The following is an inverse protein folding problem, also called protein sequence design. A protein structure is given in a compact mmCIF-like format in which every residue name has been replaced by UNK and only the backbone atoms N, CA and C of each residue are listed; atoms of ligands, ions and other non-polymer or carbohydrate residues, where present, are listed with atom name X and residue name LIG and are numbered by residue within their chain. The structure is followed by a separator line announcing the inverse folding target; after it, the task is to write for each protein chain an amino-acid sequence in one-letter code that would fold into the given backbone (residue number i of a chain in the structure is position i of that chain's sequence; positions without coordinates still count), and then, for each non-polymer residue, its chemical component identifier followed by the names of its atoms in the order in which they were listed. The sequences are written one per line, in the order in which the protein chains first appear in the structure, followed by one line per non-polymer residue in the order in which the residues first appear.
data_IF_359947329027
#
_entry.id   IF_359947329027
#
_cell.length_a   1.000
_cell.length_b   1.000
_cell.length_c   1.000
_cell.angle_alpha   90.00
_cell.angle_beta   90.00
_cell.angle_gamma   90.00
#
_symmetry.space_group_name_H-M   'P 1'
#
loop_
_entity.id
_entity.type
_entity.pdbx_description
1 polymer ?
#
# COMPACT_ATOMS: atom_id res chain seq x y z
N UNK A 1 13.69 3.92 -1.09
CA UNK A 1 14.37 5.26 -0.79
C UNK A 1 15.49 5.36 0.93
N UNK A 2 16.27 5.27 0.97
CA UNK A 2 17.71 5.19 1.83
C UNK A 2 18.11 7.21 1.83
N UNK A 3 18.08 7.36 3.64
CA UNK A 3 17.91 8.88 4.26
C UNK A 3 18.95 8.32 5.06
N UNK A 4 20.31 8.18 4.86
CA UNK A 4 21.82 7.52 5.64
C UNK A 4 21.60 8.73 6.68
N UNK A 5 21.71 10.01 6.23
CA UNK A 5 22.10 10.94 7.66
C UNK A 5 20.31 11.66 7.84
N UNK A 6 19.59 11.16 7.99
CA UNK A 6 18.50 11.10 8.44
C UNK A 6 17.37 11.89 7.69
N UNK A 7 15.75 12.31 7.80
CA UNK A 7 15.05 12.87 6.73
C UNK A 7 15.18 14.05 6.09
N UNK A 8 15.95 14.88 7.02
CA UNK A 8 16.65 16.20 6.23
C UNK A 8 17.61 16.29 5.50
N UNK A 9 18.29 15.36 5.17
CA UNK A 9 19.54 15.36 4.44
C UNK A 9 19.44 14.36 2.99
N UNK A 10 20.31 14.00 2.46
CA UNK A 10 20.28 13.90 1.13
C UNK A 10 19.87 12.57 0.97
N UNK A 11 18.65 11.83 0.10
CA UNK A 11 17.34 10.75 -0.28
C UNK A 11 18.22 10.51 -1.43
N UNK A 12 18.41 9.25 -1.44
CA UNK A 12 18.30 8.65 -3.18
C UNK A 12 17.67 7.36 -3.13
N UNK A 13 17.15 6.78 -4.22
CA UNK A 13 16.40 5.38 -4.84
C UNK A 13 16.98 4.70 -4.75
N UNK A 14 17.81 3.46 -3.96
CA UNK A 14 18.28 2.27 -4.41
C UNK A 14 17.68 1.31 -5.18
N UNK A 15 17.58 0.90 -6.15
CA UNK A 15 16.91 -0.19 -6.95
C UNK A 15 17.94 -1.52 -6.85
N UNK A 16 19.00 -1.40 -7.20
CA UNK A 16 20.39 -2.32 -7.52
C UNK A 16 20.50 -2.48 -5.79
N UNK A 17 20.74 -4.08 -5.54
CA UNK A 17 21.40 -4.52 -4.36
C UNK A 17 22.68 -3.86 -4.18
N UNK A 18 23.14 -3.25 -2.64
CA UNK A 18 24.04 -2.76 -2.44
C UNK A 18 25.12 -3.78 -2.01
N UNK A 19 26.19 -2.73 -2.13
CA UNK A 19 28.14 -4.00 -2.30
C UNK A 19 28.16 -4.22 -1.14
N UNK A 20 28.05 -5.37 -0.63
CA UNK A 20 28.36 -6.18 0.90
C UNK A 20 27.18 -6.26 1.56
N UNK A 21 25.95 -6.83 0.76
CA UNK A 21 24.46 -6.95 1.02
C UNK A 21 24.59 -8.78 1.86
N UNK A 22 24.65 -9.22 2.90
CA UNK A 22 24.69 -10.30 3.91
C UNK A 22 24.29 -11.80 2.54
N UNK A 23 24.89 -13.05 2.73
CA UNK A 23 24.91 -13.52 1.88
C UNK A 23 22.95 -13.90 1.92
N UNK A 24 22.47 -14.39 3.46
CA UNK A 24 21.28 -14.74 3.84
C UNK A 24 20.15 -13.93 3.44
N UNK A 25 20.48 -12.29 3.04
CA UNK A 25 19.51 -11.50 1.84
C UNK A 25 18.70 -12.23 0.54
N UNK A 26 17.94 -12.85 0.50
CA UNK A 26 17.24 -13.11 -0.91
C UNK A 26 17.65 -12.10 -1.78
N UNK A 27 17.22 -12.49 -3.12
CA UNK A 27 17.67 -11.54 -4.12
C UNK A 27 17.12 -12.52 -5.35
N UNK A 28 17.05 -11.29 -6.33
CA UNK A 28 16.25 -11.57 -7.43
C UNK A 28 17.11 -10.59 -8.02
N UNK A 29 17.41 -11.41 -9.48
CA UNK A 29 17.89 -10.68 -11.20
C UNK A 29 17.22 -10.49 -11.92
N UNK A 30 16.67 -8.94 -12.38
CA UNK A 30 15.48 -9.03 -13.51
C UNK A 30 15.96 -8.02 -14.57
N UNK A 31 15.54 -8.35 -15.93
CA UNK A 31 15.73 -7.25 -16.94
C UNK A 31 15.41 -5.83 -16.06
N UNK A 32 16.38 -5.17 -16.26
CA UNK A 32 15.82 -3.60 -16.32
C UNK A 32 14.79 -3.13 -17.60
N UNK A 33 14.03 -2.38 -16.83
CA UNK A 33 12.94 -1.65 -17.72
C UNK A 33 13.33 -0.23 -17.81
N UNK A 34 14.03 0.05 -18.47
CA UNK A 34 14.57 1.24 -19.06
C UNK A 34 15.95 1.32 -18.89
N UNK A 35 16.65 1.29 -19.54
CA UNK A 35 18.24 1.82 -19.79
C UNK A 35 17.89 3.48 -20.20
N UNK A 36 18.40 3.94 -19.15
CA UNK A 36 18.72 5.68 -19.99
C UNK A 36 19.89 5.65 -20.62
N UNK A 37 20.84 4.89 -20.37
CA UNK A 37 22.31 4.93 -20.81
C UNK A 37 22.74 3.96 -22.29
N UNK A 38 21.54 3.88 -23.07
CA UNK A 38 21.84 3.45 -24.51
C UNK A 38 22.23 1.86 -24.43
N UNK A 39 22.93 1.49 -23.03
CA UNK A 39 24.06 -0.07 -23.27
C UNK A 39 23.28 -0.90 -23.58
N UNK A 40 22.55 -1.71 -24.20
CA UNK A 40 21.61 -2.87 -24.31
C UNK A 40 20.47 -2.97 -22.94
N UNK A 41 19.93 -4.48 -23.07
CA UNK A 41 19.87 -4.74 -21.99
C UNK A 41 20.19 -5.17 -20.64
N UNK A 42 20.25 -4.16 -19.77
CA UNK A 42 20.94 -4.04 -18.67
C UNK A 42 19.87 -4.83 -17.40
N UNK A 43 20.79 -5.10 -16.31
CA UNK A 43 19.95 -6.56 -15.12
C UNK A 43 19.77 -5.52 -14.00
N UNK A 44 18.76 -5.53 -13.26
CA UNK A 44 18.92 -5.39 -11.21
C UNK A 44 18.59 -6.43 -10.66
N UNK A 45 19.83 -6.37 -9.57
CA UNK A 45 19.27 -7.03 -8.60
C UNK A 45 18.58 -6.74 -7.35
N UNK A 46 17.34 -6.91 -7.33
CA UNK A 46 16.46 -6.36 -6.18
C UNK A 46 16.61 -7.64 -4.92
N UNK A 47 17.00 -7.22 -3.67
CA UNK A 47 16.50 -7.54 -2.18
C UNK A 47 15.09 -7.73 -2.33
N UNK A 48 14.66 -8.80 -1.72
CA UNK A 48 13.57 -9.88 -1.24
C UNK A 48 13.55 -9.53 0.07
N UNK A 49 12.61 -8.70 0.73
CA UNK A 49 12.31 -7.85 2.08
C UNK A 49 11.15 -8.95 2.74
N UNK A 50 11.13 -10.56 2.94
CA UNK A 50 10.66 -11.54 3.38
C UNK A 50 10.32 -12.02 4.05
N UNK A 51 11.38 -11.62 5.44
CA UNK A 51 11.35 -12.18 6.64
C UNK A 51 11.89 -11.30 7.48
N UNK A 52 11.83 -11.16 8.72
CA UNK A 52 11.83 -9.67 10.15
C UNK A 52 13.84 -9.70 10.40
N UNK A 53 14.60 -10.47 9.51
CA UNK A 53 15.77 -10.54 9.67
C UNK A 53 16.13 -9.50 8.53
N UNK A 54 15.47 -9.67 7.29
CA UNK A 54 15.62 -8.94 5.87
C UNK A 54 15.09 -7.33 5.88
N UNK A 55 13.83 -7.27 6.48
CA UNK A 55 13.61 -6.10 7.12
C UNK A 55 14.50 -5.39 8.27
N UNK A 56 15.01 -5.98 9.02
CA UNK A 56 15.79 -4.96 10.12
C UNK A 56 17.14 -4.82 9.16
N UNK A 57 17.52 -5.75 8.35
CA UNK A 57 18.49 -5.03 7.50
C UNK A 57 18.13 -4.05 6.41
N UNK A 58 17.15 -3.22 6.18
CA UNK A 58 16.64 -2.51 5.28
C UNK A 58 16.70 -1.54 6.25
N UNK A 59 16.21 -1.44 7.31
CA UNK A 59 16.40 -0.61 8.38
C UNK A 59 17.94 0.08 8.73
N UNK A 60 18.65 -0.73 8.94
CA UNK A 60 19.94 -0.41 9.00
C UNK A 60 20.55 0.24 8.13
N UNK A 61 19.77 -0.34 6.86
CA UNK A 61 20.87 0.95 5.54
C UNK A 61 19.79 2.22 5.50
N UNK A 62 19.20 2.74 6.55
CA UNK A 62 18.36 3.25 6.67
C UNK A 62 17.34 3.94 5.79
N UNK A 63 16.82 2.43 5.13
CA UNK A 63 15.78 1.94 3.65
C UNK A 63 14.63 3.06 4.82
N UNK A 64 14.21 3.97 4.95
CA UNK A 64 13.11 5.23 5.20
C UNK A 64 11.56 4.58 4.48
N UNK A 65 11.93 4.67 3.53
CA UNK A 65 10.84 4.18 2.39
C UNK A 65 10.82 2.99 1.67
N UNK A 66 10.30 2.12 1.80
CA UNK A 66 9.80 0.70 1.02
C UNK A 66 9.38 0.72 -0.12
N UNK A 67 9.48 0.46 -1.34
CA UNK A 67 8.76 0.71 -2.22
C UNK A 67 8.75 -0.43 -3.48
N UNK A 68 7.68 -0.83 -3.41
CA UNK A 68 7.21 -2.18 -4.20
C UNK A 68 6.38 -2.43 -5.11
N UNK A 69 6.68 -3.28 -6.03
CA UNK A 69 5.92 -3.28 -7.38
C UNK A 69 4.44 -3.66 -7.04
N UNK A 70 3.70 -3.73 -8.27
CA UNK A 70 1.96 -4.33 -7.93
C UNK A 70 1.83 -5.95 -7.93
N UNK A 71 3.45 -6.75 -8.42
CA UNK A 71 3.71 -8.17 -9.00
C UNK A 71 4.46 -8.78 -8.23
N UNK A 72 4.52 -10.37 -7.97
CA UNK A 72 5.26 -10.99 -6.90
C UNK A 72 6.45 -11.63 -7.90
N UNK A 73 7.52 -12.05 -7.26
CA UNK A 73 8.09 -12.69 -7.84
C UNK A 73 7.89 -13.94 -8.16
N UNK A 74 8.44 -15.16 -8.89
CA UNK A 74 8.05 -16.57 -9.02
C UNK A 74 9.31 -17.39 -8.62
N UNK A 75 8.51 -18.92 -8.91
CA UNK A 75 10.23 -19.47 -8.76
C UNK A 75 10.74 -19.30 -10.10
N UNK A 76 12.41 -18.71 -9.55
CA UNK A 76 12.86 -18.96 -10.61
C UNK A 76 13.39 -17.01 -10.98
N UNK A 77 13.72 -16.59 -11.27
CA UNK A 77 14.16 -15.16 -11.76
C UNK A 77 13.45 -14.84 -12.79
N UNK A 78 11.38 -14.51 -12.77
CA UNK A 78 10.64 -14.36 -13.05
C UNK A 78 9.76 -13.60 -12.21
N UNK A 79 8.91 -12.55 -13.11
CA UNK A 79 7.91 -12.08 -12.87
C UNK A 79 6.52 -12.75 -12.69
N UNK A 80 6.00 -12.87 -11.95
CA UNK A 80 4.65 -13.18 -12.01
C UNK A 80 3.71 -12.22 -12.49
N UNK A 81 2.71 -12.16 -13.24
CA UNK A 81 1.11 -11.57 -13.35
C UNK A 81 0.93 -10.49 -12.21
N UNK A 82 0.70 -8.90 -12.23
CA UNK A 82 0.07 -8.44 -10.69
C UNK A 82 -1.05 -9.36 -10.27
N UNK A 83 -0.58 -8.94 -9.27
CA UNK A 83 -1.57 -9.59 -7.92
C UNK A 83 -2.35 -8.98 -7.29
N UNK A 84 -2.48 -7.64 -7.50
CA UNK A 84 -2.68 -6.33 -6.80
C UNK A 84 -3.26 -5.06 -8.12
N UNK A 85 -4.45 -4.48 -7.66
CA UNK A 85 -4.05 -3.16 -8.48
C UNK A 85 -4.02 -1.90 -7.52
N UNK A 86 -3.48 -0.24 -7.70
CA UNK A 86 -3.24 0.47 -6.45
C UNK A 86 -3.96 1.55 -7.47
N UNK A 87 -4.76 2.02 -7.03
CA UNK A 87 -5.33 3.63 -7.42
C UNK A 87 -4.64 4.65 -6.59
N UNK A 88 -3.59 5.53 -6.77
CA UNK A 88 -3.07 6.47 -6.23
C UNK A 88 -3.61 8.04 -5.91
N UNK A 89 -4.22 8.52 -4.84
CA UNK A 89 -4.66 9.71 -4.99
C UNK A 89 -4.35 10.53 -4.46
N UNK A 90 -3.59 11.61 -5.62
CA UNK A 90 -2.78 12.89 -5.29
C UNK A 90 -3.24 14.01 -5.20
N UNK A 91 -3.59 14.89 -4.07
CA UNK A 91 -3.68 16.04 -4.50
C UNK A 91 -3.19 17.20 -5.02
N UNK A 92 -4.08 18.05 -5.99
CA UNK A 92 -3.59 18.63 -6.43
C UNK A 92 -3.75 19.94 -5.58
N UNK A 93 -2.79 21.32 -5.79
CA UNK A 93 -2.69 22.55 -5.36
C UNK A 93 -4.66 22.74 -4.39
N UNK A 94 -4.17 23.61 -3.25
CA UNK A 94 -5.49 23.60 -2.25
C UNK A 94 -6.41 22.65 -2.22
N UNK A 95 -6.35 21.35 -2.96
CA UNK A 95 -7.11 19.99 -2.44
C UNK A 95 -5.87 19.03 -1.32
N UNK A 96 -6.33 18.12 -0.81
CA UNK A 96 -6.14 17.72 0.43
C UNK A 96 -6.38 15.92 0.71
N UNK A 97 -5.98 15.12 1.47
CA UNK A 97 -6.68 13.76 1.97
C UNK A 97 -8.24 13.76 1.77
N UNK A 98 -8.67 15.24 2.47
CA UNK A 98 -10.05 14.70 2.62
C UNK A 98 -10.68 15.07 1.11
N UNK A 99 -10.60 15.54 0.15
CA UNK A 99 -10.71 15.54 -1.42
C UNK A 99 -10.75 14.18 -2.03
N UNK A 100 -9.52 13.35 -1.64
CA UNK A 100 -9.28 11.84 -1.81
C UNK A 100 -9.81 11.36 -1.34
N UNK A 101 -10.75 11.48 0.03
CA UNK A 101 -11.39 10.21 0.58
C UNK A 101 -12.86 10.26 -0.07
N UNK A 102 -13.29 11.56 -1.05
CA UNK A 102 -14.26 12.01 -1.56
C UNK A 102 -14.18 10.81 -2.88
N UNK A 103 -13.26 10.62 -3.64
CA UNK A 103 -12.98 10.33 -4.55
C UNK A 103 -12.66 8.55 -4.40
N UNK A 104 -12.14 8.52 -3.04
CA UNK A 104 -12.31 7.12 -2.53
C UNK A 104 -13.11 6.34 -2.31
N UNK A 105 -14.51 7.03 -2.02
CA UNK A 105 -15.76 6.89 -1.58
C UNK A 105 -16.19 6.27 -3.52
N UNK A 106 -16.01 6.82 -3.72
CA UNK A 106 -16.63 7.22 -5.83
C UNK A 106 -16.00 5.64 -5.93
N UNK A 107 -14.84 5.54 -6.00
CA UNK A 107 -13.84 4.06 -6.15
C UNK A 107 -14.27 2.87 -5.86
N UNK A 108 -14.71 2.88 -4.52
CA UNK A 108 -15.65 1.69 -3.26
C UNK A 108 -16.68 1.68 -3.97
N UNK A 109 -17.56 2.43 -4.81
CA UNK A 109 -18.63 2.00 -5.38
C UNK A 109 -18.63 1.22 -6.24
N UNK A 110 -18.00 1.93 -7.45
CA UNK A 110 -17.45 1.21 -8.85
C UNK A 110 -16.87 0.15 -8.94
N UNK A 111 -15.54 -0.31 -7.93
CA UNK A 111 -14.79 -1.57 -7.75
C UNK A 111 -15.75 -2.37 -6.80
N UNK A 112 -16.50 -2.26 -6.08
CA UNK A 112 -17.87 -2.90 -5.49
C UNK A 112 -18.42 -3.34 -6.43
N UNK A 113 -19.06 -3.23 -7.61
CA UNK A 113 -19.74 -3.28 -8.60
C UNK A 113 -19.09 -3.81 -9.24
N UNK A 114 -17.88 -4.05 -9.74
CA UNK A 114 -17.52 -4.60 -10.26
C UNK A 114 -17.18 -6.27 -9.55
N UNK A 115 -17.03 -6.46 -8.24
CA UNK A 115 -17.05 -7.26 -7.79
C UNK A 115 -15.46 -7.81 -7.03
N UNK A 116 -14.85 -6.03 -7.03
CA UNK A 116 -13.65 -6.46 -6.13
C UNK A 116 -13.28 -5.96 -4.65
N UNK A 117 -12.83 -5.80 -3.82
CA UNK A 117 -12.55 -6.04 -2.31
C UNK A 117 -12.00 -4.24 -2.46
N UNK A 118 -12.26 -3.25 -1.82
CA UNK A 118 -11.41 -2.04 -1.91
C UNK A 118 -11.02 -2.18 -0.49
N UNK A 119 -9.91 -1.77 -0.37
CA UNK A 119 -8.72 -1.71 0.81
C UNK A 119 -8.11 -0.26 0.75
N UNK A 120 -8.32 0.63 1.66
CA UNK A 120 -7.93 2.09 1.73
C UNK A 120 -6.75 2.18 2.72
N UNK A 121 -5.47 3.15 2.21
CA UNK A 121 -4.47 3.41 3.24
C UNK A 121 -4.10 4.99 2.64
N UNK A 122 -3.66 5.51 3.82
CA UNK A 122 -2.98 6.72 3.55
C UNK A 122 -1.74 6.26 3.06
N UNK A 123 -0.95 7.40 2.17
CA UNK A 123 -0.08 7.72 1.62
C UNK A 123 0.95 7.28 2.96
N UNK A 124 0.75 7.99 3.85
CA UNK A 124 1.60 8.62 4.71
C UNK A 124 2.54 10.15 4.52
N UNK A 125 1.72 10.38 3.42
CA UNK A 125 2.24 11.97 2.38
C UNK A 125 0.85 12.87 2.87
N UNK A 126 0.62 12.85 1.15
CA UNK A 126 -0.37 14.45 1.37
C UNK A 126 -1.82 13.41 0.59
N UNK A 127 -1.64 12.16 0.27
CA UNK A 127 -2.77 11.65 -0.52
C UNK A 127 -2.83 10.61 0.26
N UNK A 128 -3.64 9.89 -0.83
CA UNK A 128 -4.55 8.79 0.00
C UNK A 128 -4.36 6.98 -1.26
N UNK A 129 -4.38 5.95 -1.35
CA UNK A 129 -3.88 5.15 -1.97
C UNK A 129 -5.03 3.90 -1.81
N UNK A 130 -5.88 3.38 -2.93
CA UNK A 130 -7.30 2.32 -2.23
C UNK A 130 -6.43 0.88 -3.57
N UNK A 131 -6.64 -0.13 -2.87
CA UNK A 131 -6.03 -1.35 -3.25
C UNK A 131 -6.98 -2.37 -3.63
N UNK A 132 -6.63 -3.15 -4.07
CA UNK A 132 -7.74 -4.46 -4.34
C UNK A 132 -7.17 -5.71 -4.78
N UNK A 133 -7.49 -7.02 -4.28
CA UNK A 133 -6.17 -7.78 -5.13
C UNK A 133 -6.90 -8.46 -6.43
N UNK A 134 -6.21 -8.64 -6.94
CA UNK A 134 -6.74 -9.18 -8.51
C UNK A 134 -6.23 -10.35 -9.04
N UNK A 135 -6.48 -11.38 -9.98
CA UNK A 135 -5.66 -12.36 -10.75
C UNK A 135 -5.95 -11.63 -12.58
N UNK A 136 -5.04 -11.32 -12.76
CA UNK A 136 -4.68 -11.41 -14.18
C UNK A 136 -3.84 -12.24 -15.45
N UNK A 137 -4.41 -13.09 -16.34
CA UNK A 137 -3.17 -14.19 -17.22
C UNK A 137 -2.89 -12.66 -18.01
N UNK A 138 -2.96 -11.34 -18.25
CA UNK A 138 -2.51 -10.73 -18.36
C UNK A 138 -2.11 -9.45 -18.59
N UNK A 139 -0.93 -9.10 -17.58
CA UNK A 139 -0.19 -8.38 -16.76
C UNK A 139 -0.53 -6.75 -17.48
N UNK A 140 -0.76 -6.08 -18.47
CA UNK A 140 -1.17 -5.03 -19.30
C UNK A 140 -2.51 -4.60 -18.74
N UNK A 141 -3.51 -5.66 -18.47
CA UNK A 141 -5.06 -5.17 -17.79
C UNK A 141 -5.09 -4.51 -16.82
N UNK A 142 -4.13 -4.77 -15.82
CA UNK A 142 -4.20 -4.00 -14.77
C UNK A 142 -4.08 -2.73 -14.80
N UNK A 143 -3.15 -2.41 -15.64
CA UNK A 143 -3.33 -0.74 -16.16
C UNK A 143 -4.00 0.02 -16.69
N UNK A 144 -4.46 -1.10 -17.70
CA UNK A 144 -5.51 -0.76 -18.68
C UNK A 144 -6.90 -0.37 -17.70
N UNK A 145 -7.26 -1.32 -16.83
CA UNK A 145 -8.75 -1.40 -15.95
C UNK A 145 -8.71 0.10 -15.17
N UNK A 146 -7.51 0.42 -14.45
CA UNK A 146 -7.12 1.25 -13.79
C UNK A 146 -7.36 2.79 -14.32
N UNK A 147 -6.72 2.89 -15.59
CA UNK A 147 -6.63 3.46 -16.51
C UNK A 147 -8.76 4.19 -16.41
N UNK A 148 -9.38 3.30 -17.42
CA UNK A 148 -10.37 2.99 -17.57
C UNK A 148 -11.41 3.93 -16.13
N UNK A 149 -11.39 3.07 -15.19
CA UNK A 149 -11.35 3.84 -13.80
C UNK A 149 -11.51 5.38 -13.91
N UNK A 150 -10.35 5.39 -13.83
CA UNK A 150 -9.55 6.90 -13.57
C UNK A 150 -10.38 7.91 -14.40
N UNK A 151 -10.56 7.39 -15.76
CA UNK A 151 -11.17 8.13 -17.10
C UNK A 151 -12.67 8.29 -16.80
N UNK A 152 -13.01 7.04 -16.38
CA UNK A 152 -14.71 7.56 -16.02
C UNK A 152 -14.93 8.28 -15.03
N UNK A 153 -14.23 8.19 -14.10
CA UNK A 153 -14.53 9.21 -12.41
C UNK A 153 -13.84 10.83 -12.86
N UNK A 154 -13.17 10.97 -13.70
CA UNK A 154 -12.70 12.12 -14.08
C UNK A 154 -14.13 12.49 -14.94
N UNK A 155 -15.19 11.92 -16.16
CA UNK A 155 -16.03 12.44 -16.61
C UNK A 155 -16.88 12.31 -15.89
N UNK A 156 -16.96 11.56 -14.47
CA UNK A 156 -18.08 11.84 -13.69
C UNK A 156 -18.30 12.64 -12.52
N UNK A 157 -16.78 13.02 -12.21
CA UNK A 157 -16.73 14.29 -11.51
C UNK A 157 -15.51 15.38 -11.99
N UNK A 158 -15.59 15.92 -12.62
CA UNK A 158 -14.59 16.74 -13.55
C UNK A 158 -13.93 17.84 -12.65
N UNK A 159 -14.66 18.69 -11.35
CA UNK A 159 -14.47 19.37 -10.63
C UNK A 159 -13.75 19.01 -9.30
N UNK A 160 -13.54 17.25 -9.57
CA UNK A 160 -13.39 16.74 -8.38
C UNK A 160 -11.75 16.03 -8.43
N UNK A 161 -12.26 15.25 -9.81
CA UNK A 161 -10.92 14.56 -10.25
C UNK A 161 -10.46 14.68 -11.84
N UNK A 162 -9.18 14.62 -11.80
CA UNK A 162 -8.53 14.12 -13.03
C UNK A 162 -7.73 13.08 -13.37
N UNK A 163 -7.68 12.28 -14.54
CA UNK A 163 -7.12 11.34 -14.76
C UNK A 163 -5.77 11.26 -15.91
N UNK A 164 -5.53 12.58 -16.22
CA UNK A 164 -4.26 13.05 -17.01
C UNK A 164 -3.17 13.76 -16.81
N UNK A 165 -2.00 13.47 -16.77
CA UNK A 165 -1.12 14.20 -16.06
C UNK A 165 -1.04 15.52 -16.73
N UNK A 166 -1.14 15.81 -17.93
CA UNK A 166 -0.89 16.90 -18.61
C UNK A 166 -1.95 18.34 -17.83
N UNK A 167 -1.07 19.43 -18.10
CA UNK A 167 -0.92 20.78 -17.56
C UNK A 167 -2.03 21.35 -17.39
N UNK A 168 -3.20 20.60 -16.91
CA UNK A 168 -4.46 21.08 -16.28
C UNK A 168 -4.37 21.72 -15.23
N UNK A 169 -4.78 22.85 -14.41
CA UNK A 169 -4.68 23.38 -13.47
C UNK A 169 -5.34 22.38 -12.75
N UNK A 170 -4.53 21.67 -11.33
CA UNK A 170 -5.08 20.74 -10.52
C UNK A 170 -5.42 21.08 -9.28
N UNK A 171 -5.57 22.62 -9.41
CA UNK A 171 -6.21 23.27 -8.24
C UNK A 171 -7.46 22.87 -7.47
N UNK A 172 -7.24 22.34 -6.27
CA UNK A 172 -9.13 22.16 -5.47
C UNK A 172 -9.47 20.48 -6.55
N UNK A 173 -8.24 19.81 -7.02
CA UNK A 173 -8.52 18.29 -7.80
C UNK A 173 -7.71 17.57 -7.60
N UNK A 174 -8.22 15.94 -7.14
CA UNK A 174 -7.24 15.18 -6.96
C UNK A 174 -7.15 14.05 -8.21
N UNK A 175 -5.78 13.81 -8.49
CA UNK A 175 -5.04 12.91 -9.98
C UNK A 175 -5.44 11.49 -9.11
N UNK A 176 -5.90 10.82 -9.94
CA UNK A 176 -6.29 9.26 -9.69
C UNK A 176 -5.01 8.54 -10.60
N UNK A 177 -4.02 8.69 -9.96
CA UNK A 177 -2.68 8.07 -10.63
C UNK A 177 -2.55 6.69 -10.81
N UNK A 178 -3.29 6.14 -11.65
CA UNK A 178 -3.21 5.22 -12.72
C UNK A 178 -2.65 4.33 -13.06
N UNK A 179 -0.95 5.47 -13.31
CA UNK A 179 0.17 4.54 -14.53
C UNK A 179 0.59 3.78 -13.07
N UNK A 180 1.06 3.62 -11.63
CA UNK A 180 1.18 2.82 -10.67
C UNK A 180 1.19 1.41 -11.02
N UNK A 181 0.46 1.09 -11.94
CA UNK A 181 0.02 -0.27 -12.02
C UNK A 181 0.71 -0.84 -13.08
N UNK A 182 1.50 0.14 -13.80
CA UNK A 182 2.69 -0.42 -15.04
C UNK A 182 3.57 -1.51 -14.27
N UNK A 183 4.18 -2.40 -14.62
CA UNK A 183 4.75 -3.51 -14.24
C UNK A 183 6.59 -2.72 -14.00
N UNK A 184 6.58 -1.74 -14.43
CA UNK A 184 8.46 -0.71 -14.21
C UNK A 184 8.06 -0.20 -12.97
N UNK A 185 7.07 0.29 -12.67
CA UNK A 185 6.73 1.44 -11.56
C UNK A 185 6.43 0.64 -10.19
N UNK A 186 6.85 1.36 -9.24
CA UNK A 186 6.73 0.88 -7.38
C UNK A 186 5.91 2.10 -6.72
N UNK A 187 5.30 1.38 -5.67
CA UNK A 187 4.05 2.33 -5.01
C UNK A 187 4.50 2.14 -3.27
N UNK A 188 4.71 2.95 -2.46
CA UNK A 188 4.94 2.86 -1.39
C UNK A 188 4.32 1.59 -0.42
N UNK A 189 5.16 0.89 -0.04
CA UNK A 189 4.47 -0.24 0.56
C UNK A 189 3.73 -0.06 2.00
N UNK A 190 2.60 -0.96 1.92
CA UNK A 190 2.12 -0.96 3.59
C UNK A 190 2.99 -0.81 4.56
N UNK A 191 2.87 0.01 5.46
CA UNK A 191 3.34 0.04 6.94
C UNK A 191 4.79 0.89 7.03
N UNK A 192 5.15 1.13 5.21
CA UNK A 192 6.52 1.88 5.33
C UNK A 192 6.57 3.16 6.01
N UNK A 193 7.64 3.73 6.73
CA UNK A 193 7.73 5.32 7.09
C UNK A 193 7.98 5.87 5.92
N UNK A 194 7.84 7.52 5.94
CA UNK A 194 8.18 8.34 4.80
C UNK A 194 9.21 9.18 5.14
N UNK A 195 9.97 9.44 4.74
CA UNK A 195 11.53 9.92 4.83
C UNK A 195 10.65 11.65 5.18
N UNK A 196 9.99 11.88 6.17
CA UNK A 196 9.88 13.45 6.31
C UNK A 196 10.02 13.84 7.69
N UNK A 197 10.29 15.31 7.91
CA UNK A 197 10.35 16.07 9.26
C UNK A 197 9.46 15.29 10.82
N UNK A 198 8.16 14.79 10.01
CA UNK A 198 7.51 13.75 11.12
C UNK A 198 7.78 12.25 10.28
N UNK A 199 7.63 11.84 11.56
CA UNK A 199 8.13 9.83 11.06
C UNK A 199 6.76 9.44 10.52
N UNK A 200 6.03 9.98 9.59
CA UNK A 200 4.69 9.56 9.00
C UNK A 200 4.55 8.00 8.59
N UNK A 201 3.76 7.47 8.26
CA UNK A 201 3.44 5.97 7.99
C UNK A 201 2.61 5.82 6.81
N UNK A 202 2.79 5.18 5.91
CA UNK A 202 1.87 4.46 4.74
C UNK A 202 0.59 3.84 5.63
N UNK A 203 -0.48 4.43 5.97
CA UNK A 203 -1.32 3.35 6.90
C UNK A 203 -2.14 3.08 6.91
N UNK A 204 -2.59 1.53 6.89
CA UNK A 204 -4.13 1.26 6.41
C UNK A 204 -4.89 1.41 7.48
N UNK A 205 -6.38 2.08 6.58
CA UNK A 205 -7.54 2.61 7.48
C UNK A 205 -9.00 1.66 7.54
N UNK A 206 -9.93 2.16 7.74
CA UNK A 206 -10.84 1.76 7.67
C UNK A 206 -11.86 2.51 6.67
N UNK A 207 -13.00 2.08 5.89
CA UNK A 207 -13.96 3.13 5.17
C UNK A 207 -14.56 3.80 5.84
N UNK A 208 -15.15 3.77 6.87
CA UNK A 208 -15.13 4.61 8.11
C UNK A 208 -14.62 5.92 8.87
N UNK A 209 -13.33 5.57 8.61
CA UNK A 209 -12.00 6.50 8.54
C UNK A 209 -12.17 7.63 7.39
N UNK A 210 -11.89 6.80 6.19
CA UNK A 210 -12.38 7.41 5.06
C UNK A 210 -13.86 8.41 5.07
N UNK A 211 -15.03 8.10 5.44
CA UNK A 211 -16.21 8.72 5.40
C UNK A 211 -15.95 9.98 6.76
N UNK A 212 -15.42 9.76 7.76
CA UNK A 212 -15.58 10.96 8.35
C UNK A 212 -14.04 11.70 8.78
N UNK A 213 -13.66 11.24 7.53
CA UNK A 213 -12.57 12.50 7.59
C UNK A 213 -13.18 13.93 7.21
N UNK A 214 -12.32 14.83 8.18
CA UNK A 214 -12.82 16.34 7.39
C UNK A 214 -11.69 17.18 7.87
N UNK A 215 -10.73 16.78 8.40
CA UNK A 215 -9.17 16.86 8.00
C UNK A 215 -8.22 16.65 8.04
N UNK A 216 -7.09 16.75 7.18
CA UNK A 216 -5.60 16.01 7.07
C UNK A 216 -5.17 15.62 8.46
N UNK A 217 -5.37 16.10 9.11
CA UNK A 217 -4.71 15.77 10.69
C UNK A 217 -5.31 14.14 11.03
N UNK A 218 -6.61 13.76 10.53
CA UNK A 218 -6.84 12.93 11.07
C UNK A 218 -7.15 12.04 10.54
N UNK A 219 -6.23 11.95 9.43
CA UNK A 219 -5.59 10.96 8.67
C UNK A 219 -3.92 10.93 8.63
N UNK A 220 -3.08 11.61 9.57
CA UNK A 220 -1.82 11.56 9.31
C UNK A 220 -1.20 10.63 10.66
N UNK A 221 -0.47 9.72 10.22
CA UNK A 221 -0.45 8.45 11.71
C UNK A 221 0.93 8.45 11.72
N UNK A 222 1.80 8.69 12.77
CA UNK A 222 3.18 8.33 12.97
C UNK A 222 3.60 6.80 13.44
N UNK A 223 4.92 6.48 13.56
CA UNK A 223 5.23 5.03 13.66
C UNK A 223 5.03 4.67 14.98
N UNK A 224 4.55 5.07 16.10
CA UNK A 224 3.83 5.47 17.62
C UNK A 224 2.34 4.69 17.07
N UNK A 225 1.45 5.70 16.84
CA UNK A 225 0.15 5.85 16.32
C UNK A 225 -0.28 4.26 15.58
N UNK A 226 0.86 3.89 14.30
CA UNK A 226 0.51 2.62 13.64
C UNK A 226 0.88 1.45 14.59
N UNK A 227 2.15 1.72 15.24
CA UNK A 227 1.66 0.07 16.15
C UNK A 227 0.42 -0.24 17.17
N UNK A 228 0.47 0.95 17.74
CA UNK A 228 -0.88 1.11 18.83
C UNK A 228 -2.37 0.86 17.81
N UNK A 229 -2.06 1.12 16.53
CA UNK A 229 -3.85 1.08 15.64
C UNK A 229 -3.56 -0.77 15.25
N UNK A 230 -1.91 -1.59 15.04
CA UNK A 230 -2.13 -2.69 14.73
C UNK A 230 -2.32 -3.74 15.60
N UNK A 231 -2.03 -3.10 17.15
CA UNK A 231 -2.69 -4.00 18.44
C UNK A 231 -4.12 -4.09 18.69
N UNK A 232 -4.39 -2.71 17.91
CA UNK A 232 -6.04 -3.04 18.26
C UNK A 232 -7.19 -3.18 17.38
N UNK A 233 -6.49 -3.40 15.92
CA UNK A 233 -7.28 -3.65 14.88
C UNK A 233 -6.37 -4.95 13.85
N UNK A 234 -5.72 -5.28 14.13
CA UNK A 234 -4.92 -5.89 13.56
C UNK A 234 -4.49 -5.62 12.08
N UNK A 235 -4.29 -6.51 11.47
CA UNK A 235 -3.77 -5.82 9.54
C UNK A 235 -5.10 -5.98 8.66
N UNK A 236 -5.71 -4.46 8.72
CA UNK A 236 -6.78 -4.08 7.83
C UNK A 236 -6.92 -4.13 6.39
N UNK A 237 -5.11 -4.75 5.98
CA UNK A 237 -4.81 -5.55 4.71
C UNK A 237 -5.19 -6.49 4.61
N UNK A 238 -5.37 -7.19 5.55
CA UNK A 238 -5.17 -9.55 5.95
C UNK A 238 -5.54 -9.38 4.27
N UNK A 239 -7.09 -9.14 3.94
CA UNK A 239 -7.83 -9.41 3.21
C UNK A 239 -7.03 -9.64 1.67
N UNK A 240 -5.74 -8.42 1.10
CA UNK A 240 -5.55 -8.38 0.61
C UNK A 240 -5.28 -9.52 -1.23
N UNK A 241 -4.65 -10.07 0.58
CA UNK A 241 -4.50 -11.39 -0.27
C UNK A 241 -4.96 -12.84 -0.23
N UNK A 242 -6.14 -12.44 0.58
CA UNK A 242 -7.13 -13.71 0.78
C UNK A 242 -8.52 -13.66 -0.14
N UNK A 243 -8.26 -13.26 -1.15
CA UNK A 243 -10.07 -13.07 -2.13
C UNK A 243 -10.39 -14.56 -2.43
N UNK A 244 -11.52 -15.37 -1.53
CA UNK A 244 -12.57 -15.88 -2.80
C UNK A 244 -12.64 -15.91 -3.83
N UNK A 245 -12.84 -16.64 -4.67
CA UNK A 245 -11.99 -16.84 -6.20
C UNK A 245 -11.77 -15.47 -6.78
N UNK A 246 -10.52 -14.35 -6.48
CA UNK A 246 -10.19 -13.78 -6.70
C UNK A 246 -10.65 -14.02 -8.62
N UNK A 247 -11.36 -12.23 -9.24
CA UNK A 247 -12.13 -12.77 -10.49
C UNK A 247 -11.24 -12.37 -11.22
N UNK A 248 -11.24 -12.04 -12.21
CA UNK A 248 -10.31 -11.64 -13.41
C UNK A 248 -11.14 -10.18 -13.62
N UNK A 249 -9.77 -9.58 -13.67
CA UNK A 249 -10.07 -8.20 -14.45
C UNK A 249 -11.34 -8.25 -15.40
N UNK A 250 -12.84 -7.34 -15.03
CA UNK A 250 -13.73 -7.61 -16.03
C UNK A 250 -13.56 -7.04 -17.40
N UNK A 251 -13.54 -7.84 -18.75
CA UNK A 251 -13.45 -8.01 -20.15
C UNK A 251 -14.43 -6.65 -20.18
N UNK A 252 -14.65 -5.59 -20.65
CA UNK A 252 -15.69 -4.43 -21.31
C UNK A 252 -16.01 -3.89 -20.10
N UNK A 253 -17.24 -2.92 -20.90
CA UNK A 253 -17.46 -1.96 -20.49
C UNK A 253 -17.77 -1.93 -18.87
N UNK A 254 -17.20 -0.66 -18.20
CA UNK A 254 -17.06 -0.08 -17.02
C UNK A 254 -18.64 -0.04 -16.69
N UNK A 255 -19.35 -0.91 -15.57
CA UNK A 255 -20.92 -0.60 -15.60
C UNK A 255 -21.12 0.63 -14.62
N UNK A 256 -21.57 1.74 -15.21
CA UNK A 256 -22.56 2.87 -14.55
C UNK A 256 -23.22 2.36 -13.51
N UNK A 257 -22.97 3.02 -12.75
CA UNK A 257 -23.81 2.78 -11.65
C UNK A 257 -24.81 4.01 -11.40
N UNK A 258 -25.84 4.22 -10.65
CA UNK A 258 -27.01 5.28 -10.91
C UNK A 258 -26.75 5.91 -9.54
N UNK A 259 -25.84 7.49 -10.02
CA UNK A 259 -25.96 8.73 -8.41
C UNK A 259 -26.71 9.33 -8.05
N UNK A 260 -26.51 9.07 -6.56
CA UNK A 260 -26.78 10.37 -5.56
C UNK A 260 -26.44 11.44 -5.64
N UNK A 261 -26.69 12.59 -5.52
CA UNK A 261 -25.27 13.69 -5.71
C UNK A 261 -24.92 14.19 -4.35
N UNK A 262 -23.61 14.31 -4.60
CA UNK A 262 -23.02 15.06 -3.28
C UNK A 262 -22.98 16.05 -3.12
N UNK A 263 -23.79 16.89 -2.65
CA UNK A 263 -23.75 18.37 -2.02
C UNK A 263 -22.47 18.47 -1.34
N UNK A 264 -21.59 18.77 -2.22
CA UNK A 264 -20.22 19.57 -1.10
C UNK A 264 -20.80 20.91 -0.71
N UNK A 265 -20.96 20.86 0.75
CA UNK A 265 -20.79 21.90 1.69
C UNK A 265 -19.75 22.86 2.06
N UNK A 266 -19.51 23.87 1.42
CA UNK A 266 -18.42 24.95 1.52
C UNK A 266 -18.96 25.24 2.83
N UNK A 267 -18.09 25.01 4.03
CA UNK A 267 -18.12 25.08 5.35
C UNK A 267 -16.98 26.69 5.54
N UNK A 268 -17.89 27.86 5.72
CA UNK A 268 -17.95 28.73 6.01
C UNK A 268 -16.80 29.26 7.51
N UNK A 269 -15.88 29.61 7.95
CA UNK A 269 -14.85 29.39 9.17
C UNK A 269 -15.76 29.66 10.50
N UNK A 270 -15.13 29.01 11.43
CA UNK A 270 -15.13 28.97 12.41
C UNK A 270 -14.29 28.54 13.85
N UNK A 271 -13.49 28.85 13.87
CA UNK A 271 -12.19 28.62 14.77
C UNK A 271 -12.76 27.96 16.46
N UNK A 272 -11.95 26.88 16.71
CA UNK A 272 -12.08 26.05 18.30
C UNK A 272 -11.19 25.26 17.80
N UNK A 273 -9.83 25.60 19.33
CA UNK A 273 -8.90 24.57 19.92
C UNK A 273 -8.92 23.14 20.35
N UNK A 274 -7.73 22.39 19.47
CA UNK A 274 -7.81 21.10 19.61
C UNK A 274 -7.47 20.22 21.13
N UNK A 275 -8.58 19.12 21.02
CA UNK A 275 -8.09 18.71 22.85
C UNK A 275 -9.57 16.90 22.28
N UNK A 276 -9.07 16.43 21.87
CA UNK A 276 -9.84 14.77 21.55
C UNK A 276 -8.85 14.11 20.75
N UNK A 277 -8.11 12.87 21.52
CA UNK A 277 -8.48 11.51 20.88
C UNK A 277 -9.10 11.23 20.77
N UNK A 278 -9.67 10.80 19.34
CA UNK A 278 -10.88 10.11 19.41
C UNK A 278 -11.08 8.54 20.11
N UNK A 279 -12.02 8.02 20.78
CA UNK A 279 -11.67 6.70 20.87
C UNK A 279 -13.08 6.23 20.16
N UNK A 280 -12.72 5.01 19.67
CA UNK A 280 -13.40 4.28 18.93
C UNK A 280 -15.11 3.90 19.89
N UNK A 281 -16.07 4.18 18.77
CA UNK A 281 -17.53 3.38 19.58
C UNK A 281 -17.22 1.81 19.61
N UNK A 282 -18.15 1.84 20.30
CA UNK A 282 -18.16 0.37 21.19
C UNK A 282 -19.02 -0.85 19.57
N UNK A 283 -19.52 -0.40 18.52
CA UNK A 283 -19.67 -0.95 17.73
C UNK A 283 -18.50 -1.55 16.85
N UNK A 284 -17.83 -0.41 16.67
CA UNK A 284 -16.19 -0.95 15.56
C UNK A 284 -15.31 -1.82 16.56
N UNK A 285 -15.59 -1.68 17.76
CA UNK A 285 -14.83 -3.11 18.82
C UNK A 285 -15.65 -4.02 18.41
N UNK A 286 -16.89 -4.35 18.48
CA UNK A 286 -17.28 -5.72 18.10
C UNK A 286 -17.28 -6.28 16.94
N UNK A 287 -17.23 -4.73 16.13
CA UNK A 287 -17.20 -6.23 14.32
C UNK A 287 -15.85 -6.19 14.42
N UNK A 288 -14.51 -5.49 14.97
CA UNK A 288 -13.14 -6.26 14.77
C UNK A 288 -12.77 -7.76 15.93
N UNK A 289 -13.46 -7.69 16.96
CA UNK A 289 -13.93 -8.46 17.82
C UNK A 289 -14.30 -9.65 17.12
N UNK A 290 -15.86 -9.64 16.67
CA UNK A 290 -16.29 -10.65 15.65
C UNK A 290 -15.14 -11.54 14.38
N UNK A 291 -14.53 -10.48 13.65
CA UNK A 291 -13.56 -10.81 12.68
C UNK A 291 -12.00 -11.08 13.21
N UNK A 292 -11.72 -10.82 14.38
CA UNK A 292 -10.49 -11.79 14.75
C UNK A 292 -10.93 -13.35 14.90
N UNK A 293 -12.73 -13.23 15.87
CA UNK A 293 -12.84 -14.81 16.04
C UNK A 293 -13.22 -15.63 15.24
N UNK A 294 -13.69 -15.21 14.06
CA UNK A 294 -13.81 -15.91 12.66
C UNK A 294 -12.18 -15.97 12.06
N UNK A 295 -11.30 -15.57 12.06
CA UNK A 295 -9.88 -15.67 11.97
C UNK A 295 -9.69 -17.00 12.51
N UNK A 296 -9.90 -16.56 13.45
CA UNK A 296 -8.65 -17.57 14.53
C UNK A 296 -8.50 -18.84 14.66
N UNK A 297 -9.63 -19.56 14.08
CA UNK A 297 -9.56 -21.37 14.20
C UNK A 297 -8.27 -21.77 12.88
N UNK A 298 -7.59 -21.64 13.88
CA UNK A 298 -6.32 -23.11 12.89
C UNK A 298 -4.74 -21.44 13.39
N UNK A 299 -4.13 -21.71 14.18
CA UNK A 299 -2.86 -22.44 14.46
C UNK A 299 -2.15 -22.38 16.13
N UNK A 300 -2.44 -23.78 16.46
CA UNK A 300 -2.04 -24.07 17.78
C UNK A 300 -0.31 -24.19 18.02
N UNK A 301 -0.01 -23.19 18.36
CA UNK A 301 1.35 -22.88 18.59
C UNK A 301 1.74 -23.53 19.98
N UNK A 302 1.90 -24.90 20.01
CA UNK A 302 2.73 -26.05 21.22
C UNK A 302 4.23 -25.85 21.15
N UNK A 303 4.68 -25.73 22.27
CA UNK A 303 6.11 -25.71 22.36
C UNK A 303 6.71 -27.28 22.04
N UNK A 304 7.84 -26.93 22.13
CA UNK A 304 8.73 -28.21 21.85
C UNK A 304 9.97 -27.77 22.63
N UNK A 305 9.73 -28.08 24.35
CA UNK A 305 11.38 -28.20 24.97
C UNK A 305 11.13 -29.54 25.81
N UNK A 306 12.10 -30.41 24.82
CA UNK A 306 13.16 -31.33 26.02
C UNK A 306 13.37 -32.40 25.45
N UNK A 307 15.48 -32.64 25.37
CA UNK A 307 15.39 -33.44 25.93
C UNK A 307 16.15 -34.23 24.94
N UNK A 308 17.47 -34.53 24.28
CA UNK A 308 18.63 -34.98 25.26
C UNK A 308 19.82 -35.25 23.89
N UNK A 309 20.76 -34.43 25.34
CA UNK A 309 22.72 -34.33 24.93
C UNK A 309 22.74 -36.02 24.61
N UNK A 310 23.48 -36.31 23.97
CA UNK A 310 24.45 -37.18 23.46
C UNK A 310 26.08 -36.83 23.88
N UNK A 311 26.08 -37.49 24.92
CA UNK A 311 28.00 -37.66 25.42
C UNK A 311 28.49 -38.77 23.96
N UNK A 312 29.90 -38.06 23.31
CA UNK A 312 30.59 -38.86 22.74
C UNK A 312 31.22 -40.14 23.70
N UNK A 313 31.18 -41.34 23.33
CA UNK A 313 32.29 -42.36 23.89
C UNK A 313 33.23 -42.44 22.76
N UNK A 314 34.80 -42.78 24.50
CA UNK A 314 36.08 -42.72 23.89
C UNK A 314 36.06 -44.24 23.69
N UNK A 315 37.47 -44.37 23.20
CA UNK A 315 38.23 -44.89 22.83
C UNK A 315 38.85 -45.91 23.40
N UNK A 316 38.63 -47.54 23.74
CA UNK A 316 39.20 -48.45 24.18
C UNK A 316 40.46 -49.91 23.36
N UNK A 317 41.32 -49.76 23.71
CA UNK A 317 42.43 -50.42 23.05
C UNK A 317 42.46 -51.93 23.40
N UNK A 318 42.27 -52.38 22.27
CA UNK A 318 42.90 -54.03 22.66
C UNK A 318 42.99 -54.67 21.29
#
# INVERSE_FOLDING_TARGET
MRFPDGAAGEAFFEKNLPRGAPEWVQTVTLPSSGSRSGRGPGTITYPLIEELPSLVWAANLAALELHVPQWRVGPGPKRRSPDRLVFDLDPGEGATVVECCRVAERLLEVLTADGLTPLPKTSGSKGLQVYCGVRTRQPERTSAYAKAVAEQLAAELPELVVSKMAKNPRTGRVLIDWSQNHVSKTTIAPYSLRGRATPTVSTPITWDEVRACRTPAELTFTADDVLHRVDELGDLLADLHDTRPIREIPLGDIRSAPHPRIVLRRGLGGSQTPGHRARLSDAQRATALRRALTAGSRTDWTAASSSRSRRPRAPRSR
#
